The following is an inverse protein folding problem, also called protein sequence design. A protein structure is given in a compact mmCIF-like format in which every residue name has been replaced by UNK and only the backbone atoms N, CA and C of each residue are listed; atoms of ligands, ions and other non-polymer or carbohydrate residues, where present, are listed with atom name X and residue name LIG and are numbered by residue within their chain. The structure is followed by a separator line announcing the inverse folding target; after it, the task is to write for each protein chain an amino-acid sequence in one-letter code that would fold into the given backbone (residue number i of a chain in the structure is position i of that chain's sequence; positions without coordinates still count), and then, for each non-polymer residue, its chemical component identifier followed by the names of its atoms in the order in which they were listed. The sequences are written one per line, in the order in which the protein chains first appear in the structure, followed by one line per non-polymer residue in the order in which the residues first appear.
data_IF_739017798198
#
_entry.id   IF_739017798198
#
_cell.length_a   1.000
_cell.length_b   1.000
_cell.length_c   1.000
_cell.angle_alpha   90.00
_cell.angle_beta   90.00
_cell.angle_gamma   90.00
#
_symmetry.space_group_name_H-M   'P 1'
#
loop_
_entity.id
_entity.type
_entity.pdbx_description
1 polymer ?
#
# COMPACT_ATOMS: atom_id res chain seq x y z
N UNK A 1 -5.70 18.65 6.95
CA UNK A 1 -5.74 17.70 5.59
C UNK A 1 -4.30 17.84 5.07
N UNK A 2 -4.27 16.68 4.86
CA UNK A 2 -2.78 16.51 3.81
C UNK A 2 -2.92 15.74 2.77
N UNK A 3 -3.90 16.56 1.87
CA UNK A 3 -4.34 16.15 0.84
C UNK A 3 -3.21 16.34 -0.42
N UNK A 4 -3.25 15.27 -1.24
CA UNK A 4 -2.12 15.03 -2.50
C UNK A 4 -1.45 15.87 -2.35
N UNK A 5 -0.05 15.50 -2.82
CA UNK A 5 0.74 17.46 -3.22
C UNK A 5 0.58 18.01 -4.55
N UNK A 6 -0.06 16.91 -5.41
CA UNK A 6 -0.43 17.62 -6.70
C UNK A 6 -1.32 16.37 -7.58
N UNK A 7 -2.50 16.83 -7.65
CA UNK A 7 -3.70 15.85 -8.87
C UNK A 7 -3.45 17.12 -9.56
N UNK A 8 -3.50 16.41 -11.24
CA UNK A 8 -3.21 17.02 -12.16
C UNK A 8 -3.84 16.10 -12.91
N UNK A 9 -5.16 16.57 -13.90
CA UNK A 9 -6.25 16.01 -14.76
C UNK A 9 -6.01 16.81 -16.11
N UNK A 10 -5.26 16.05 -16.93
CA UNK A 10 -4.81 16.85 -18.57
C UNK A 10 -6.12 16.27 -19.58
N UNK A 11 -6.95 16.71 -20.26
CA UNK A 11 -8.14 16.44 -20.89
C UNK A 11 -8.17 17.54 -22.40
N UNK A 12 -8.43 16.97 -23.17
CA UNK A 12 -8.77 17.92 -24.86
C UNK A 12 -10.29 18.62 -24.08
N UNK A 13 -10.79 18.53 -23.41
CA UNK A 13 -12.03 19.16 -22.89
C UNK A 13 -11.56 19.79 -21.45
N UNK A 14 -11.40 21.17 -21.25
CA UNK A 14 -11.51 21.65 -20.13
C UNK A 14 -12.57 21.66 -18.99
N UNK A 15 -14.03 21.60 -19.45
CA UNK A 15 -14.96 21.34 -18.51
C UNK A 15 -14.50 19.58 -18.26
N UNK A 16 -14.81 18.78 -19.12
CA UNK A 16 -14.06 17.12 -18.50
C UNK A 16 -12.95 17.13 -17.46
N UNK A 17 -12.27 17.90 -17.86
CA UNK A 17 -10.88 17.97 -16.94
C UNK A 17 -11.45 18.04 -15.48
N UNK A 18 -12.11 19.28 -15.61
CA UNK A 18 -12.56 19.66 -14.12
C UNK A 18 -13.60 18.66 -13.19
N UNK A 19 -14.05 17.85 -14.12
CA UNK A 19 -15.13 17.08 -13.19
C UNK A 19 -14.85 15.99 -13.08
N UNK A 20 -13.83 15.17 -13.75
CA UNK A 20 -12.85 14.32 -13.45
C UNK A 20 -11.94 14.53 -12.17
N UNK A 21 -11.54 15.65 -12.24
CA UNK A 21 -10.23 16.26 -10.87
C UNK A 21 -11.43 16.15 -9.71
N UNK A 22 -12.49 16.25 -9.50
CA UNK A 22 -13.45 15.89 -8.26
C UNK A 22 -13.67 14.85 -8.20
N UNK A 23 -14.06 13.99 -9.15
CA UNK A 23 -14.63 12.57 -8.67
C UNK A 23 -13.58 11.66 -8.15
N UNK A 24 -11.98 12.08 -8.99
CA UNK A 24 -10.59 11.75 -8.40
C UNK A 24 -10.50 11.93 -7.04
N UNK A 25 -10.51 13.27 -6.81
CA UNK A 25 -10.35 13.72 -5.53
C UNK A 25 -10.97 13.06 -4.34
N UNK A 26 -12.21 12.65 -4.40
CA UNK A 26 -13.81 12.29 -4.11
C UNK A 26 -13.71 10.58 -3.69
N UNK A 27 -13.44 10.15 -4.97
CA UNK A 27 -13.11 8.54 -4.83
C UNK A 27 -12.30 8.33 -4.12
N UNK A 28 -10.56 9.01 -3.78
CA UNK A 28 -9.40 9.06 -3.49
C UNK A 28 -9.72 8.91 -2.03
N UNK A 29 -10.49 9.93 -1.22
CA UNK A 29 -10.55 10.25 -0.10
C UNK A 29 -11.35 9.98 0.34
N UNK A 30 -12.52 9.12 0.03
CA UNK A 30 -13.34 8.06 0.39
C UNK A 30 -13.07 7.03 1.04
N UNK A 31 -11.64 5.95 -0.26
CA UNK A 31 -10.71 5.23 0.75
C UNK A 31 -9.85 5.32 1.22
N UNK A 32 -9.50 6.37 1.90
CA UNK A 32 -8.37 7.22 2.55
C UNK A 32 -7.21 6.92 1.89
N UNK A 33 -6.79 7.18 0.66
CA UNK A 33 -5.87 6.87 -0.18
C UNK A 33 -4.91 7.86 0.02
N UNK A 34 -5.03 9.48 0.29
CA UNK A 34 -3.82 10.38 0.49
C UNK A 34 -3.06 10.40 1.22
N UNK A 35 -3.31 9.33 2.22
CA UNK A 35 -1.90 8.85 3.00
C UNK A 35 -1.08 7.75 2.25
N UNK A 36 -1.38 7.44 1.04
CA UNK A 36 -0.97 6.25 0.50
C UNK A 36 -0.05 6.94 -0.94
N UNK A 37 -1.08 7.52 -1.39
CA UNK A 37 -0.25 8.27 -3.23
C UNK A 37 0.02 9.36 -2.56
N UNK A 38 1.28 9.66 -3.07
CA UNK A 38 1.86 11.32 -3.09
C UNK A 38 1.74 11.94 -4.37
N UNK A 39 1.54 11.66 -5.32
CA UNK A 39 1.32 12.46 -6.52
C UNK A 39 0.95 11.84 -7.37
N UNK A 40 0.14 12.35 -8.05
CA UNK A 40 -1.26 12.04 -8.89
C UNK A 40 -1.67 12.32 -10.42
N UNK A 41 -1.30 12.14 -11.21
CA UNK A 41 -1.74 12.53 -12.62
C UNK A 41 -2.89 11.45 -13.38
N UNK A 42 -3.76 12.01 -14.28
CA UNK A 42 -5.00 11.74 -15.24
C UNK A 42 -4.60 12.51 -16.36
N UNK A 43 -4.76 11.06 -17.00
CA UNK A 43 -5.28 11.91 -18.63
C UNK A 43 -6.10 11.07 -19.01
N UNK A 44 -6.94 12.05 -19.82
CA UNK A 44 -8.20 11.85 -20.70
C UNK A 44 -7.87 12.56 -22.30
N UNK A 45 -8.17 11.49 -23.01
CA UNK A 45 -8.40 11.87 -24.11
C UNK A 45 -9.82 11.31 -24.37
N UNK A 46 -10.84 12.07 -24.90
CA UNK A 46 -12.26 11.97 -25.50
C UNK A 46 -11.68 11.69 -27.39
N UNK A 47 -11.18 12.27 -28.30
CA UNK A 47 -10.83 11.58 -29.49
C UNK A 47 -10.20 10.19 -29.38
N UNK A 48 -9.25 9.83 -29.23
CA UNK A 48 -8.63 8.31 -28.38
C UNK A 48 -9.26 7.96 -27.38
N UNK A 49 -10.67 7.28 -27.43
CA UNK A 49 -11.19 7.29 -26.00
C UNK A 49 -10.52 6.42 -25.04
N UNK A 50 -9.72 7.05 -24.25
CA UNK A 50 -8.51 6.69 -23.42
C UNK A 50 -8.71 7.13 -22.14
N UNK A 51 -7.98 6.40 -21.06
CA UNK A 51 -8.19 6.78 -19.85
C UNK A 51 -6.91 6.50 -19.32
N UNK A 52 -6.02 7.61 -18.52
CA UNK A 52 -4.86 7.25 -17.93
C UNK A 52 -4.64 7.33 -16.60
N UNK A 53 -4.41 6.77 -15.48
CA UNK A 53 -3.82 7.40 -14.28
C UNK A 53 -2.60 6.79 -13.92
N UNK A 54 -1.46 7.55 -13.26
CA UNK A 54 -0.40 7.60 -13.16
C UNK A 54 -0.37 8.22 -11.67
N UNK A 55 -0.08 7.47 -10.60
CA UNK A 55 0.23 7.57 -9.45
C UNK A 55 1.53 6.93 -8.77
N UNK A 56 2.85 7.53 -7.82
CA UNK A 56 3.37 7.46 -6.87
C UNK A 56 2.96 6.96 -5.44
N UNK A 57 3.62 6.18 -5.11
CA UNK A 57 2.98 5.75 -3.92
C UNK A 57 3.99 6.46 -3.11
N UNK A 58 3.66 6.93 -1.26
CA UNK A 58 4.70 7.55 -0.41
C UNK A 58 5.45 6.03 0.15
N UNK A 59 6.70 6.76 0.46
CA UNK A 59 7.42 5.77 0.64
C UNK A 59 7.25 5.27 2.59
N UNK A 60 7.55 3.80 2.87
CA UNK A 60 7.31 3.60 3.67
C UNK A 60 5.64 3.42 4.43
N UNK A 61 5.17 2.47 3.64
CA UNK A 61 3.47 2.09 3.29
C UNK A 61 3.22 1.57 4.70
N UNK A 62 2.60 1.86 5.16
CA UNK A 62 1.89 1.53 6.57
C UNK A 62 1.88 -0.21 6.74
N UNK A 63 3.12 -0.56 7.79
CA UNK A 63 3.19 -2.27 8.10
C UNK A 63 2.47 -1.56 9.21
N UNK A 64 2.31 -3.14 9.59
CA UNK A 64 2.54 -3.24 11.24
C UNK A 64 3.17 -4.24 11.93
N UNK A 65 3.49 -3.11 12.79
CA UNK A 65 4.71 -3.74 13.77
C UNK A 65 4.41 -4.75 14.86
N UNK A 66 4.86 -5.48 15.59
CA UNK A 66 4.36 -6.47 16.73
C UNK A 66 4.08 -5.30 17.61
N UNK A 67 4.67 -4.44 18.07
CA UNK A 67 4.76 -3.47 18.82
C UNK A 67 3.29 -2.20 18.65
N UNK A 68 2.93 -2.71 17.80
CA UNK A 68 0.97 -1.70 17.15
C UNK A 68 -0.07 -2.57 17.72
N UNK A 69 0.29 -4.00 17.86
CA UNK A 69 -0.67 -4.76 18.97
C UNK A 69 -0.16 -5.69 20.02
N UNK A 70 0.76 -6.03 20.73
CA UNK A 70 1.52 -6.47 21.42
C UNK A 70 2.63 -5.54 22.45
N UNK A 71 2.68 -6.00 23.27
CA UNK A 71 3.74 -6.17 24.22
C UNK A 71 4.64 -7.20 24.40
N UNK A 72 6.12 -6.73 24.01
CA UNK A 72 6.97 -7.41 24.18
C UNK A 72 8.04 -7.45 25.30
N UNK A 73 8.74 -8.76 25.74
CA UNK A 73 9.08 -8.50 27.21
C UNK A 73 10.50 -9.84 27.30
N UNK A 74 11.18 -9.62 27.84
CA UNK A 74 12.16 -10.40 28.30
C UNK A 74 11.30 -11.66 29.58
N UNK A 75 11.83 -13.03 29.45
CA UNK A 75 10.81 -13.83 30.29
C UNK A 75 11.18 -13.91 31.54
N UNK A 76 11.01 -14.37 32.45
CA UNK A 76 11.35 -14.32 33.65
C UNK A 76 12.78 -14.84 33.96
N UNK A 77 13.44 -14.03 34.71
CA UNK A 77 14.98 -14.03 34.85
C UNK A 77 15.51 -15.51 34.90
N UNK A 78 16.40 -16.17 34.36
CA UNK A 78 17.09 -17.34 34.15
C UNK A 78 16.12 -18.13 32.95
N UNK A 79 15.32 -17.81 32.67
CA UNK A 79 14.62 -18.72 31.23
C UNK A 79 14.79 -18.10 29.74
N UNK A 80 15.19 -18.38 29.01
CA UNK A 80 15.93 -18.37 27.42
C UNK A 80 14.48 -18.21 26.81
N UNK A 81 13.79 -16.90 26.77
CA UNK A 81 13.11 -17.30 26.64
C UNK A 81 12.17 -15.65 26.13
N UNK A 82 11.42 -15.34 25.31
CA UNK A 82 10.68 -13.77 25.22
C UNK A 82 8.96 -13.77 25.34
N UNK A 83 8.39 -12.99 25.65
CA UNK A 83 7.11 -13.38 26.11
C UNK A 83 6.14 -12.22 25.01
N UNK A 84 5.47 -12.40 24.69
CA UNK A 84 4.73 -11.68 23.58
C UNK A 84 3.40 -11.43 23.84
N UNK A 85 2.47 -10.56 24.58
CA UNK A 85 1.48 -9.74 25.38
C UNK A 85 0.46 -9.38 24.57
N UNK A 86 -0.63 -9.94 23.81
CA UNK A 86 -1.32 -9.56 22.79
C UNK A 86 -2.19 -8.74 23.21
N UNK A 87 -2.28 -7.55 22.47
CA UNK A 87 -3.20 -6.55 22.77
C UNK A 87 -4.72 -6.70 21.92
N UNK A 88 -4.42 -7.09 20.61
CA UNK A 88 -5.40 -7.81 19.94
C UNK A 88 -5.12 -8.86 19.09
N UNK A 89 -6.08 -9.30 19.05
CA UNK A 89 -6.13 -10.70 17.97
C UNK A 89 -5.77 -10.44 16.43
N UNK A 90 -6.07 -9.89 15.73
CA UNK A 90 -6.83 -9.64 14.82
C UNK A 90 -5.25 -10.03 13.51
N UNK A 91 -3.94 -9.99 14.29
CA UNK A 91 -3.02 -10.55 13.50
C UNK A 91 -2.16 -11.67 14.04
N UNK A 92 -2.66 -12.34 14.89
CA UNK A 92 -2.33 -13.93 15.97
C UNK A 92 -1.49 -15.08 14.33
N UNK A 93 -2.39 -14.91 13.54
CA UNK A 93 -1.99 -16.23 12.61
C UNK A 93 -0.78 -15.49 11.61
N UNK A 94 -0.65 -14.11 11.09
CA UNK A 94 0.61 -13.99 10.52
C UNK A 94 1.96 -14.02 11.46
N UNK A 95 1.57 -13.15 12.64
CA UNK A 95 2.56 -13.11 13.73
C UNK A 95 3.13 -14.87 13.55
N UNK A 96 2.27 -15.71 13.93
CA UNK A 96 2.72 -17.13 14.28
C UNK A 96 3.57 -17.45 13.01
N UNK A 97 2.78 -17.30 12.06
CA UNK A 97 3.46 -18.10 10.55
C UNK A 97 5.18 -17.73 10.78
N UNK A 98 5.60 -16.31 11.16
CA UNK A 98 6.43 -15.24 11.06
C UNK A 98 7.24 -15.78 12.05
N UNK A 99 6.74 -16.34 13.24
CA UNK A 99 7.67 -16.94 14.46
C UNK A 99 7.90 -18.14 13.74
N UNK A 100 7.45 -19.12 13.29
CA UNK A 100 7.38 -20.32 13.33
C UNK A 100 8.45 -20.42 11.98
N UNK A 101 8.27 -19.54 10.74
CA UNK A 101 9.59 -19.26 9.89
C UNK A 101 10.82 -19.40 10.74
N UNK A 102 11.17 -18.12 11.81
CA UNK A 102 12.31 -17.84 12.59
C UNK A 102 13.01 -18.86 13.02
N UNK A 103 12.09 -18.90 14.32
CA UNK A 103 12.63 -19.78 15.39
C UNK A 103 11.91 -21.48 15.38
N UNK A 104 11.49 -21.59 14.71
CA UNK A 104 10.56 -22.83 14.26
C UNK A 104 9.66 -23.53 15.32
N UNK A 105 8.60 -24.19 14.62
CA UNK A 105 7.08 -24.18 15.62
C UNK A 105 7.58 -24.84 16.68
N UNK A 106 8.47 -25.83 17.29
CA UNK A 106 8.66 -26.41 18.41
C UNK A 106 9.51 -25.50 19.43
N UNK A 107 9.70 -24.29 19.24
CA UNK A 107 10.21 -23.55 20.27
C UNK A 107 9.45 -22.11 20.28
N UNK A 108 7.62 -22.49 19.67
CA UNK A 108 6.73 -21.49 19.81
C UNK A 108 6.07 -22.38 20.55
N UNK A 109 5.14 -21.13 22.23
CA UNK A 109 4.41 -21.50 22.76
C UNK A 109 3.21 -21.05 22.68
N UNK A 110 2.20 -21.41 22.84
CA UNK A 110 1.11 -20.41 22.17
C UNK A 110 -0.65 -20.97 23.17
N UNK A 111 -0.33 -21.58 23.77
CA UNK A 111 -0.89 -22.35 25.05
C UNK A 111 -2.56 -21.27 25.30
N UNK A 112 -1.74 -19.92 26.09
CA UNK A 112 -2.55 -19.34 26.33
C UNK A 112 -2.58 -18.14 24.66
N UNK A 113 -4.05 -17.99 24.47
CA UNK A 113 -5.20 -16.97 23.79
C UNK A 113 -4.09 -15.68 23.57
N UNK A 114 -3.49 -15.29 24.45
CA UNK A 114 -3.41 -13.46 24.78
C UNK A 114 -1.75 -13.86 24.93
N UNK A 115 -1.44 -14.35 25.18
CA UNK A 115 0.19 -14.34 25.23
C UNK A 115 1.24 -15.89 24.03
N UNK A 116 1.75 -15.20 23.58
CA UNK A 116 3.10 -16.17 22.85
C UNK A 116 4.39 -16.26 23.65
N UNK A 117 5.24 -17.64 23.70
CA UNK A 117 5.91 -17.47 24.37
C UNK A 117 7.12 -17.86 23.19
N UNK A 118 8.14 -17.15 23.07
CA UNK A 118 9.12 -17.74 22.43
C UNK A 118 10.45 -18.44 22.90
N UNK A 119 10.58 -19.65 22.57
CA UNK A 119 12.30 -20.25 23.35
C UNK A 119 13.04 -19.66 22.34
N UNK A 120 14.46 -18.90 22.92
CA UNK A 120 15.41 -18.39 22.37
C UNK A 120 16.94 -18.10 22.93
N UNK A 121 17.79 -18.90 22.97
CA UNK A 121 19.14 -18.55 23.88
C UNK A 121 19.54 -17.08 23.87
N UNK A 122 19.23 -16.45 22.32
CA UNK A 122 19.25 -15.21 22.08
C UNK A 122 18.38 -14.35 23.15
N UNK A 123 17.85 -14.40 23.89
CA UNK A 123 16.53 -13.38 23.89
C UNK A 123 16.81 -11.97 24.35
N UNK A 124 17.77 -11.12 24.65
CA UNK A 124 18.22 -10.07 25.24
C UNK A 124 18.13 -9.32 23.84
N UNK A 125 18.55 -9.78 22.68
CA UNK A 125 19.18 -9.56 21.48
C UNK A 125 17.47 -9.21 20.49
N UNK A 126 16.70 -10.68 20.72
CA UNK A 126 15.66 -10.56 20.01
C UNK A 126 13.99 -9.87 20.44
N UNK A 127 14.12 -9.48 22.00
CA UNK A 127 13.50 -8.75 21.72
C UNK A 127 13.21 -7.07 21.33
N UNK A 128 14.07 -6.31 21.04
CA UNK A 128 14.46 -4.86 20.56
C UNK A 128 13.90 -5.30 18.93
N UNK A 129 14.47 -6.85 18.30
CA UNK A 129 14.12 -7.45 17.28
C UNK A 129 12.39 -7.64 16.67
N UNK A 130 11.98 -7.96 17.72
CA UNK A 130 10.76 -8.67 17.91
C UNK A 130 9.54 -7.73 17.91
N UNK A 131 9.89 -6.69 18.52
CA UNK A 131 9.19 -5.10 18.54
C UNK A 131 8.87 -4.55 17.49
N UNK A 132 10.04 -4.46 16.42
CA UNK A 132 10.19 -3.64 15.15
C UNK A 132 9.53 -4.40 14.52
N UNK A 133 9.90 -5.94 14.58
CA UNK A 133 9.18 -6.71 13.74
C UNK A 133 7.95 -6.41 12.84
N UNK A 134 7.86 -6.61 11.38
CA UNK A 134 6.86 -6.24 10.83
C UNK A 134 6.17 -7.48 10.28
N UNK A 135 4.92 -7.73 10.83
CA UNK A 135 3.90 -8.76 11.00
C UNK A 135 2.80 -8.50 9.86
N UNK A 136 2.67 -7.73 8.86
CA UNK A 136 1.96 -7.75 8.26
C UNK A 136 2.09 -6.25 7.17
N UNK A 137 2.01 -6.49 6.03
CA UNK A 137 2.47 -5.17 5.07
C UNK A 137 0.79 -5.01 4.61
N UNK A 138 0.27 -3.70 4.63
CA UNK A 138 -1.18 -3.57 4.30
C UNK A 138 -1.22 -3.31 2.88
N UNK A 139 -0.25 -3.67 2.21
CA UNK A 139 -0.10 -3.73 0.99
C UNK A 139 -0.92 -4.37 0.33
N UNK A 140 -1.73 -5.48 0.09
CA UNK A 140 -2.88 -6.60 -0.17
C UNK A 140 -4.09 -5.68 -0.16
N UNK A 141 -4.43 -4.66 1.69
CA UNK A 141 -5.62 -4.04 1.52
C UNK A 141 -5.60 -2.67 0.75
N UNK A 142 -4.40 -2.35 0.58
CA UNK A 142 -3.82 -1.03 0.07
C UNK A 142 -4.02 -1.23 -1.56
N UNK A 143 -3.69 -2.39 -2.33
CA UNK A 143 -4.08 -2.71 -4.05
C UNK A 143 -5.71 -2.79 -4.01
N UNK A 144 -6.35 -3.81 -2.65
CA UNK A 144 -7.61 -3.82 -3.20
C UNK A 144 -8.19 -2.56 -3.41
N UNK A 145 -8.23 -1.29 -2.47
CA UNK A 145 -8.69 0.16 -2.01
C UNK A 145 -8.43 0.45 -3.69
N UNK A 146 -7.17 0.85 -3.64
CA UNK A 146 -6.45 1.62 -5.41
C UNK A 146 -7.17 0.54 -6.83
N UNK A 147 -7.68 -0.44 -6.52
CA UNK A 147 -8.46 -0.95 -7.67
C UNK A 147 -9.80 -0.72 -7.39
N UNK A 148 -10.26 -0.70 -6.17
CA UNK A 148 -11.88 -0.01 -6.11
C UNK A 148 -11.87 1.24 -6.69
N UNK A 149 -11.00 2.38 -6.31
CA UNK A 149 -10.94 3.29 -6.55
C UNK A 149 -10.68 3.23 -8.20
N UNK A 150 -9.91 2.90 -8.68
CA UNK A 150 -9.70 2.94 -10.43
C UNK A 150 -11.28 2.24 -10.94
N UNK A 151 -12.00 1.52 -10.48
CA UNK A 151 -13.73 0.96 -10.70
C UNK A 151 -14.53 1.99 -11.14
N UNK A 152 -14.41 2.94 -9.79
CA UNK A 152 -15.19 4.19 -10.08
C UNK A 152 -15.01 4.78 -10.76
N UNK A 153 -13.58 5.59 -11.06
CA UNK A 153 -13.01 6.62 -11.91
C UNK A 153 -12.81 6.25 -13.29
N UNK A 154 -12.60 5.05 -13.72
CA UNK A 154 -12.58 4.46 -14.94
C UNK A 154 -14.07 5.22 -15.48
N UNK A 155 -13.93 5.54 -17.21
CA UNK A 155 -15.08 6.23 -17.62
C UNK A 155 -15.92 4.65 -17.85
N UNK A 156 -17.22 5.22 -17.72
CA UNK A 156 -18.03 3.86 -18.29
C UNK A 156 -18.15 3.49 -19.70
N UNK A 157 -18.16 2.09 -20.19
CA UNK A 157 -17.53 1.85 -21.42
C UNK A 157 -15.73 1.20 -21.36
N UNK A 158 -15.51 1.76 -20.71
CA UNK A 158 -13.71 1.38 -20.73
C UNK A 158 -13.42 -0.17 -19.81
N UNK A 159 -13.71 -0.67 -21.07
CA UNK A 159 -13.14 -2.33 -20.11
C UNK A 159 -12.27 -2.90 -20.13
N UNK A 160 -11.58 -2.39 -21.47
CA UNK A 160 -10.28 -2.62 -21.57
C UNK A 160 -9.40 -2.04 -20.88
N UNK A 161 -8.51 -3.05 -19.95
CA UNK A 161 -7.76 -2.03 -18.83
C UNK A 161 -6.13 -2.93 -18.92
N UNK A 162 -5.18 -2.28 -18.62
CA UNK A 162 -3.63 -2.65 -18.23
C UNK A 162 -3.56 -1.94 -17.05
N UNK A 163 -2.96 -1.97 -16.70
CA UNK A 163 -2.60 -2.11 -14.98
C UNK A 163 -0.97 -2.62 -14.51
N UNK A 164 -0.21 -1.76 -13.94
CA UNK A 164 0.76 -2.25 -12.82
C UNK A 164 0.60 -1.57 -11.82
N UNK A 165 0.93 -2.29 -10.84
CA UNK A 165 0.75 -1.95 -8.87
C UNK A 165 2.11 -2.29 -8.65
N UNK A 166 3.03 -1.47 -8.19
CA UNK A 166 4.23 -1.80 -7.23
C UNK A 166 4.25 -1.00 -6.11
N UNK A 167 5.05 -1.30 -5.37
CA UNK A 167 5.65 -0.61 -4.24
C UNK A 167 5.94 0.94 -4.16
N UNK A 168 5.74 1.33 -5.57
CA UNK A 168 6.77 2.78 -5.87
C UNK A 168 5.80 3.66 -6.37
N UNK A 169 4.61 2.81 -7.54
CA UNK A 169 3.72 3.44 -8.62
C UNK A 169 2.58 2.70 -8.49
N UNK A 170 1.54 3.60 -9.02
CA UNK A 170 0.59 3.16 -9.77
C UNK A 170 0.57 3.51 -11.19
N UNK A 171 -0.20 2.48 -12.13
CA UNK A 171 -0.37 2.65 -13.34
C UNK A 171 -1.65 1.93 -13.50
N UNK A 172 -2.36 2.93 -14.02
CA UNK A 172 -3.90 2.27 -14.97
C UNK A 172 -3.66 3.15 -16.69
N UNK A 173 -4.25 1.99 -17.63
CA UNK A 173 -4.47 2.09 -18.89
C UNK A 173 -6.13 1.96 -19.38
N UNK A 174 -7.40 2.73 -19.46
CA UNK A 174 -8.37 1.91 -19.59
C UNK A 174 -8.81 2.51 -21.17
N UNK A 175 -9.57 1.93 -21.70
CA UNK A 175 -10.08 2.17 -23.04
C UNK A 175 -11.32 1.12 -23.04
N UNK A 176 -12.29 2.24 -24.14
CA UNK A 176 -13.43 1.39 -25.04
C UNK A 176 -12.64 0.22 -26.22
N UNK A 177 -11.27 0.25 -26.51
CA UNK A 177 -10.80 -0.03 -27.85
C UNK A 177 -9.52 -1.10 -27.23
N UNK A 178 -9.05 -2.01 -28.08
CA UNK A 178 -7.31 -2.61 -27.33
C UNK A 178 -7.03 -1.41 -27.03
N UNK A 179 -5.75 -2.07 -26.00
CA UNK A 179 -4.94 -0.76 -25.74
C UNK A 179 -3.85 -0.72 -26.40
N UNK A 180 -3.19 0.03 -27.25
CA UNK A 180 -2.23 0.47 -28.08
C UNK A 180 -1.17 1.07 -26.71
N UNK A 181 0.32 0.34 -27.78
CA UNK A 181 1.54 0.70 -27.27
C UNK A 181 1.86 2.37 -27.04
N UNK A 182 1.46 2.93 -27.78
CA UNK A 182 1.70 4.24 -27.52
C UNK A 182 0.77 4.74 -26.35
N UNK A 183 0.01 4.61 -26.14
CA UNK A 183 -0.70 4.73 -24.54
C UNK A 183 0.06 4.48 -23.41
N UNK A 184 0.48 3.26 -23.81
CA UNK A 184 1.19 2.97 -22.61
C UNK A 184 2.57 2.95 -22.14
N UNK A 185 3.21 3.87 -23.36
CA UNK A 185 4.78 4.58 -23.97
C UNK A 185 4.12 5.74 -23.08
N UNK A 186 2.75 6.50 -23.10
CA UNK A 186 2.50 8.12 -22.60
C UNK A 186 2.10 7.29 -21.02
N UNK A 187 1.61 6.55 -20.67
CA UNK A 187 1.58 6.22 -19.43
C UNK A 187 2.96 6.43 -18.71
N UNK A 188 3.65 5.49 -18.88
CA UNK A 188 5.72 5.04 -18.84
C UNK A 188 6.18 6.87 -18.56
N UNK A 189 5.92 7.73 -19.32
CA UNK A 189 6.39 9.04 -19.99
C UNK A 189 5.88 10.15 -18.74
N UNK A 190 4.21 9.84 -18.33
CA UNK A 190 3.60 10.63 -16.79
C UNK A 190 4.32 10.23 -15.65
N UNK A 191 4.58 8.82 -15.74
CA UNK A 191 5.34 8.45 -14.21
C UNK A 191 6.77 8.83 -14.55
N UNK A 192 7.22 8.80 -15.79
CA UNK A 192 8.71 9.38 -15.15
C UNK A 192 8.51 11.00 -14.80
N UNK A 193 7.87 11.69 -15.62
CA UNK A 193 8.01 13.20 -15.34
C UNK A 193 7.64 13.53 -13.83
N UNK A 194 6.58 12.51 -13.09
CA UNK A 194 6.42 12.25 -11.76
C UNK A 194 7.50 12.03 -10.83
N UNK A 195 8.50 11.45 -11.30
CA UNK A 195 9.78 11.25 -10.54
C UNK A 195 10.25 12.49 -10.56
N UNK A 196 10.71 12.86 -11.80
CA UNK A 196 11.69 13.84 -12.09
C UNK A 196 11.53 14.92 -11.11
N UNK A 197 9.74 15.41 -11.58
CA UNK A 197 9.33 16.80 -10.47
C UNK A 197 8.91 16.78 -9.03
N UNK A 198 9.69 15.69 -8.58
CA UNK A 198 10.01 15.59 -6.70
C UNK A 198 11.95 15.54 -6.63
N UNK A 199 12.85 15.72 -7.75
CA UNK A 199 13.67 15.78 -7.30
C UNK A 199 14.37 17.66 -7.29
N UNK A 200 13.79 18.43 -7.81
CA UNK A 200 13.39 19.60 -7.61
C UNK A 200 13.05 20.56 -6.59
N UNK A 201 12.61 19.95 -5.64
CA UNK A 201 11.90 20.75 -4.56
C UNK A 201 12.87 19.52 -3.01
N UNK A 202 13.95 19.11 -3.32
CA UNK A 202 14.50 18.35 -1.63
C UNK A 202 15.88 19.03 -1.89
#
# INVERSE_FOLDING_TARGET
MEEYEKIIVESDEETGADVYNRVIIDVLSDLALGRVLEKVRAYIDVKEPVFIFVALRRFGLPSIRLSDFAEVDMGDYGKNEVTINLLKESYIPQLLNKLWERYGKGNIDHSERSMIIVHTPDYFTEVDFLREMVIDEKIAQINDRIMDAMLRIIPEGFRVRYHQLTEEYVLFVASEDPIKQEWKDKAFSIRNGLVKGGKDNA
#
